data_IF_288748770642
#
_entry.id   IF_288748770642
#
_cell.length_a   1.000
_cell.length_b   1.000
_cell.length_c   1.000
_cell.angle_alpha   90.00
_cell.angle_beta   90.00
_cell.angle_gamma   90.00
#
_symmetry.space_group_name_H-M   'P 1'
#
loop_
_entity.id
_entity.type
_entity.pdbx_description
1 polymer ?
#
# COMPACT_ATOMS: atom_id res chain seq x y z
N UNK A 1 -17.80 11.67 -8.85
CA UNK A 1 -16.66 11.13 -9.67
C UNK A 1 -15.27 11.72 -8.31
N UNK A 2 -14.46 10.76 -8.37
CA UNK A 2 -13.14 11.02 -6.80
C UNK A 2 -12.40 12.12 -8.04
N UNK A 3 -12.17 13.10 -6.95
CA UNK A 3 -11.42 14.10 -7.51
C UNK A 3 -9.72 13.09 -7.94
N UNK A 4 -9.06 13.11 -8.82
CA UNK A 4 -8.17 12.82 -9.52
C UNK A 4 -6.69 13.92 -8.97
N UNK A 5 -7.20 14.97 -8.43
CA UNK A 5 -6.17 15.74 -7.62
C UNK A 5 -6.13 15.70 -7.11
N UNK A 6 -6.23 14.77 -6.24
CA UNK A 6 -5.93 15.06 -4.27
C UNK A 6 -5.17 13.80 -4.33
N UNK A 7 -4.10 13.82 -3.09
CA UNK A 7 -2.84 13.17 -2.94
C UNK A 7 -3.61 12.21 -1.78
N UNK A 8 -3.29 11.00 -1.66
CA UNK A 8 -3.23 10.26 -0.67
C UNK A 8 -3.00 10.69 0.84
N UNK A 9 -3.67 10.72 2.34
CA UNK A 9 -3.43 10.63 3.35
C UNK A 9 -1.97 9.93 3.71
N UNK A 10 -1.47 11.39 4.13
CA UNK A 10 0.43 10.82 4.93
C UNK A 10 -0.47 10.68 6.56
N UNK A 11 0.08 9.23 6.92
CA UNK A 11 -0.16 9.36 8.93
C UNK A 11 0.30 10.38 9.48
N UNK A 12 -0.01 10.24 10.62
CA UNK A 12 0.51 11.70 11.77
C UNK A 12 1.64 10.83 12.39
N UNK A 13 1.49 9.49 12.65
CA UNK A 13 2.59 8.74 12.94
C UNK A 13 3.91 8.83 12.39
N UNK A 14 4.19 8.51 10.78
CA UNK A 14 4.93 8.58 10.28
C UNK A 14 5.93 9.80 10.20
N UNK A 15 5.12 10.93 10.35
CA UNK A 15 6.40 12.31 10.43
C UNK A 15 7.28 12.35 11.34
N UNK A 16 6.97 12.13 13.01
CA UNK A 16 8.05 12.02 13.68
C UNK A 16 9.41 11.63 13.49
N UNK A 17 8.72 9.93 12.82
CA UNK A 17 10.24 9.26 12.80
C UNK A 17 10.53 9.34 11.48
N UNK A 18 9.78 9.72 10.49
CA UNK A 18 10.94 10.29 9.26
C UNK A 18 11.53 11.24 10.01
N UNK A 19 11.16 12.20 10.07
CA UNK A 19 11.98 13.36 10.62
C UNK A 19 13.57 12.67 11.73
N UNK A 20 13.02 12.17 12.54
CA UNK A 20 14.43 11.54 13.39
C UNK A 20 14.93 10.84 12.39
N UNK A 21 14.45 9.69 11.42
CA UNK A 21 15.50 8.86 10.42
C UNK A 21 15.89 10.07 9.59
N UNK A 22 15.61 10.99 9.49
CA UNK A 22 16.95 11.70 8.19
C UNK A 22 17.69 12.73 9.03
N UNK A 23 17.42 13.25 10.25
CA UNK A 23 18.01 13.20 11.24
C UNK A 23 19.45 12.67 11.36
N UNK A 24 19.14 11.68 11.64
CA UNK A 24 20.72 10.66 11.75
C UNK A 24 21.80 11.07 10.70
N UNK A 25 22.81 11.07 11.43
CA UNK A 25 23.77 12.00 10.57
C UNK A 25 24.32 10.48 9.46
N UNK A 26 23.85 8.66 10.29
CA UNK A 26 24.30 7.64 9.48
C UNK A 26 23.13 7.36 8.53
N UNK A 27 21.90 8.29 8.23
CA UNK A 27 20.61 8.04 7.26
C UNK A 27 21.04 7.70 6.11
N UNK A 28 20.59 6.72 5.46
CA UNK A 28 20.95 6.09 4.61
C UNK A 28 19.23 6.46 3.67
N UNK A 29 19.28 6.26 2.07
CA UNK A 29 18.31 6.41 1.15
C UNK A 29 17.46 5.23 1.88
N UNK A 30 17.69 4.07 1.96
CA UNK A 30 17.18 2.73 2.37
C UNK A 30 16.58 2.73 3.72
N UNK A 31 17.11 3.65 5.05
CA UNK A 31 16.64 3.81 6.13
C UNK A 31 15.89 4.81 6.13
N UNK A 32 15.79 5.81 5.01
CA UNK A 32 14.32 6.31 4.82
C UNK A 32 13.32 5.59 4.22
N UNK A 33 13.50 5.16 3.47
CA UNK A 33 12.83 4.24 2.60
C UNK A 33 12.04 2.97 3.51
N UNK A 34 12.84 2.10 4.27
CA UNK A 34 12.07 1.64 5.05
C UNK A 34 10.85 2.87 5.70
N UNK A 35 11.51 3.89 6.24
CA UNK A 35 9.93 4.48 7.24
C UNK A 35 8.76 5.07 6.43
N UNK A 36 8.93 5.44 5.24
CA UNK A 36 8.57 5.44 3.76
C UNK A 36 7.60 4.17 3.60
N UNK A 37 7.75 3.02 3.68
CA UNK A 37 7.27 1.88 3.63
C UNK A 37 6.18 1.56 4.62
N UNK A 38 6.18 2.16 5.38
CA UNK A 38 4.88 2.16 6.07
C UNK A 38 3.79 2.94 6.14
N UNK A 39 4.01 3.81 5.20
CA UNK A 39 3.06 4.78 4.70
C UNK A 39 3.03 4.67 3.23
N UNK A 40 1.12 4.17 2.82
CA UNK A 40 0.91 3.72 1.11
C UNK A 40 1.23 5.16 0.65
N UNK A 41 0.49 5.98 1.62
CA UNK A 41 -0.06 7.38 0.95
C UNK A 41 1.35 8.30 0.43
N UNK A 42 2.40 7.94 1.29
CA UNK A 42 3.77 8.49 1.21
C UNK A 42 4.70 8.05 0.27
N UNK A 43 4.39 6.54 -0.12
CA UNK A 43 5.27 5.85 -0.64
C UNK A 43 4.25 6.49 -2.35
N UNK A 44 3.17 5.84 -2.17
CA UNK A 44 2.48 6.55 -3.61
C UNK A 44 3.09 7.96 -3.77
N UNK A 45 3.05 8.24 -3.46
CA UNK A 45 3.91 10.30 -3.83
C UNK A 45 5.19 10.06 -3.86
N UNK A 46 6.17 9.57 -3.32
CA UNK A 46 8.01 8.99 -3.39
C UNK A 46 7.68 8.58 -4.67
N UNK A 47 7.14 7.49 -5.37
CA UNK A 47 7.43 6.43 -6.64
C UNK A 47 6.98 7.40 -7.61
N UNK A 48 5.39 8.35 -7.69
CA UNK A 48 4.76 9.24 -8.33
C UNK A 48 5.92 10.28 -9.00
N UNK A 49 6.74 11.22 -7.72
CA UNK A 49 7.67 12.05 -7.95
C UNK A 49 8.99 11.35 -8.44
N UNK A 50 9.38 10.42 -8.27
CA UNK A 50 10.55 9.70 -8.73
C UNK A 50 10.49 9.59 -10.36
N UNK A 51 9.45 8.60 -10.78
CA UNK A 51 8.53 8.57 -12.05
C UNK A 51 8.21 10.03 -12.86
N UNK A 52 8.21 10.94 -11.97
CA UNK A 52 7.92 12.14 -13.38
C UNK A 52 8.67 12.97 -14.24
N UNK A 53 8.52 13.81 -15.29
CA UNK A 53 9.18 13.44 -16.28
C UNK A 53 10.56 14.42 -16.03
N UNK A 54 10.29 14.87 -14.35
CA UNK A 54 11.43 16.24 -13.93
C UNK A 54 12.78 15.40 -13.94
N UNK A 55 12.50 14.14 -13.50
CA UNK A 55 14.02 12.98 -13.38
C UNK A 55 14.37 12.56 -14.66
N UNK A 56 13.50 12.32 -15.71
CA UNK A 56 13.86 11.91 -16.65
C UNK A 56 14.34 10.60 -16.71
N UNK A 57 14.18 10.01 -15.75
CA UNK A 57 14.63 8.15 -15.77
C UNK A 57 14.11 7.44 -16.90
N UNK A 58 15.25 6.97 -17.41
CA UNK A 58 15.24 6.21 -19.08
C UNK A 58 14.10 4.44 -17.95
N UNK A 59 13.89 4.00 -17.13
CA UNK A 59 13.50 3.08 -16.67
C UNK A 59 12.20 4.12 -15.46
N UNK A 60 11.47 3.17 -15.50
CA UNK A 60 10.31 3.49 -14.15
C UNK A 60 11.04 2.67 -12.80
N UNK A 61 10.80 3.59 -11.46
CA UNK A 61 11.36 2.65 -10.59
C UNK A 61 9.92 2.29 -9.80
N UNK A 62 10.00 1.43 -9.32
CA UNK A 62 8.99 0.85 -7.90
C UNK A 62 9.59 0.59 -6.73
N UNK A 63 11.44 0.80 -7.03
CA UNK A 63 11.77 0.35 -5.50
C UNK A 63 11.84 1.48 -4.67
N UNK A 64 11.39 1.64 -3.66
CA UNK A 64 11.05 3.02 -2.65
C UNK A 64 13.03 3.57 -2.19
N UNK A 65 13.55 2.31 -1.78
CA UNK A 65 15.28 3.20 -1.57
C UNK A 65 15.45 3.73 -2.79
N UNK A 66 15.14 2.89 -4.07
CA UNK A 66 15.64 3.88 -5.71
C UNK A 66 14.71 4.95 -5.59
N UNK A 67 13.69 5.10 -5.02
CA UNK A 67 13.03 6.30 -5.50
C UNK A 67 13.21 7.26 -4.70
N UNK A 68 13.69 7.43 -3.26
CA UNK A 68 14.09 7.92 -2.35
C UNK A 68 16.14 8.73 -2.77
N UNK A 69 16.17 7.71 -3.23
CA UNK A 69 17.49 8.16 -3.55
C UNK A 69 17.36 8.96 -4.90
N UNK A 70 16.72 9.04 -5.73
CA UNK A 70 16.27 9.75 -6.73
C UNK A 70 16.02 11.39 -6.66
N UNK A 71 14.74 10.96 -5.58
CA UNK A 71 14.01 12.11 -5.39
C UNK A 71 14.85 13.02 -4.16
N UNK A 72 15.51 12.30 -2.88
CA UNK A 72 16.50 13.19 -2.19
C UNK A 72 15.29 12.67 -0.74
N UNK A 73 16.04 12.35 0.33
CA UNK A 73 15.73 12.78 1.67
C UNK A 73 15.02 13.85 2.02
N UNK A 74 15.35 15.15 1.46
CA UNK A 74 14.99 16.35 1.72
C UNK A 74 13.57 16.85 1.35
N UNK A 75 12.93 16.04 0.20
CA UNK A 75 12.46 16.23 -0.83
C UNK A 75 11.40 15.12 -0.24
N UNK A 76 11.42 13.89 0.02
CA UNK A 76 10.63 12.91 1.41
C UNK A 76 10.27 13.55 2.31
N UNK A 77 10.93 14.51 2.84
CA UNK A 77 10.89 15.28 4.25
C UNK A 77 9.66 16.12 4.46
N UNK A 78 9.85 17.14 3.01
CA UNK A 78 8.84 17.94 2.77
C UNK A 78 7.66 17.89 1.81
N UNK A 79 7.54 16.36 1.76
CA UNK A 79 6.29 15.59 0.84
C UNK A 79 5.20 15.61 2.43
N UNK A 80 6.12 14.63 3.37
CA UNK A 80 5.76 14.50 4.62
C UNK A 80 5.07 15.95 5.58
N UNK A 81 5.74 16.73 5.79
CA UNK A 81 5.28 17.98 6.49
C UNK A 81 4.28 18.17 5.87
N UNK A 82 4.24 18.90 4.37
CA UNK A 82 2.84 19.22 3.73
C UNK A 82 1.49 17.95 3.69
N UNK A 83 1.86 16.95 4.15
CA UNK A 83 0.93 16.04 4.29
C UNK A 83 -0.17 16.10 5.59
N UNK A 84 1.14 15.92 6.29
CA UNK A 84 0.30 15.68 8.19
C UNK A 84 0.04 16.52 8.17
N UNK A 85 -0.33 18.08 7.95
CA UNK A 85 -0.85 19.11 7.66
C UNK A 85 -2.40 19.21 7.22
N UNK A 86 -2.71 18.29 6.72
CA UNK A 86 -4.05 18.10 5.74
C UNK A 86 -5.03 16.64 6.20
N UNK A 87 -4.40 16.04 7.44
CA UNK A 87 -5.38 15.05 8.08
C UNK A 87 -5.44 14.93 9.27
N UNK A 88 -6.83 14.97 9.92
CA UNK A 88 -7.68 15.18 10.96
C UNK A 88 -8.22 13.66 11.26
N UNK A 89 -7.53 12.28 11.25
CA UNK A 89 -8.56 11.02 11.44
C UNK A 89 -8.60 10.85 13.16
N UNK A 90 -9.67 10.75 12.97
CA UNK A 90 -10.20 10.79 14.53
C UNK A 90 -10.90 9.20 15.01
N UNK A 91 -11.08 8.34 13.34
CA UNK A 91 -11.57 7.39 13.60
C UNK A 91 -10.59 5.91 13.70
N UNK A 92 -9.75 6.12 13.83
CA UNK A 92 -8.37 5.50 13.61
C UNK A 92 -8.43 4.18 12.67
N UNK A 93 -9.53 4.40 11.38
CA UNK A 93 -9.28 3.73 10.27
C UNK A 93 -8.20 3.90 9.14
N UNK A 94 -7.49 5.15 9.18
CA UNK A 94 -6.03 5.47 8.83
C UNK A 94 -4.98 4.60 9.48
N UNK A 95 -5.12 4.40 10.55
CA UNK A 95 -3.98 3.74 11.62
C UNK A 95 -4.07 2.02 11.06
N UNK A 96 -5.35 1.69 10.97
CA UNK A 96 -5.85 0.47 11.08
C UNK A 96 -5.15 -0.07 9.32
N UNK A 97 -5.64 0.75 8.45
CA UNK A 97 -5.80 1.05 7.06
C UNK A 97 -4.08 0.49 6.81
N UNK A 98 -3.15 1.45 7.27
CA UNK A 98 -2.02 1.34 7.27
C UNK A 98 -1.18 0.05 8.16
N UNK A 99 -1.65 -0.38 9.05
CA UNK A 99 -1.41 -1.65 9.25
C UNK A 99 -1.49 -3.06 8.84
N UNK A 100 -2.39 -2.56 7.80
CA UNK A 100 -3.26 -4.05 7.07
C UNK A 100 -1.97 -3.86 6.03
N UNK A 101 -2.15 -2.37 5.40
CA UNK A 101 -1.07 -2.36 4.12
C UNK A 101 0.46 -2.99 4.12
N UNK A 102 0.78 -2.66 5.14
CA UNK A 102 2.27 -3.08 5.84
C UNK A 102 2.14 -4.78 5.97
N UNK A 103 1.60 -5.02 6.60
CA UNK A 103 1.33 -6.48 6.65
C UNK A 103 1.44 -7.29 5.42
N UNK A 104 0.18 -6.57 4.34
CA UNK A 104 0.34 -7.18 3.03
C UNK A 104 1.23 -7.02 2.34
N UNK A 105 2.19 -6.25 2.07
CA UNK A 105 3.52 -5.62 2.02
C UNK A 105 4.67 -6.51 2.06
N UNK A 106 4.27 -6.71 3.01
CA UNK A 106 5.47 -7.70 3.54
C UNK A 106 5.25 -9.14 3.13
N UNK A 107 3.94 -9.66 3.09
CA UNK A 107 3.72 -11.11 2.49
C UNK A 107 3.91 -11.30 1.52
N UNK A 108 3.33 -10.02 0.16
CA UNK A 108 3.42 -9.92 -0.88
C UNK A 108 4.99 -10.42 -1.25
N UNK A 109 5.91 -9.25 -0.77
CA UNK A 109 7.33 -9.33 -0.87
C UNK A 109 7.48 -11.21 -0.85
N UNK A 110 7.21 -11.78 0.81
CA UNK A 110 7.50 -13.13 0.85
C UNK A 110 7.08 -14.10 0.06
N UNK A 111 6.41 -13.69 -0.74
CA UNK A 111 5.29 -14.60 -1.53
C UNK A 111 5.78 -14.42 -3.18
N UNK A 112 6.36 -13.33 -3.57
CA UNK A 112 6.95 -12.90 -4.80
C UNK A 112 7.46 -14.00 -5.61
N UNK A 113 8.85 -14.58 -4.97
CA UNK A 113 9.63 -15.74 -5.55
C UNK A 113 8.98 -17.13 -5.70
N UNK A 114 7.29 -17.27 -5.21
CA UNK A 114 7.03 -18.38 -5.40
C UNK A 114 6.14 -18.07 -6.78
N UNK A 115 5.95 -16.82 -7.30
CA UNK A 115 5.43 -16.42 -8.51
C UNK A 115 6.17 -15.98 -9.37
N UNK A 116 7.71 -15.88 -9.34
CA UNK A 116 8.88 -15.30 -10.22
C UNK A 116 8.66 -13.65 -10.28
N UNK A 117 8.10 -13.16 -9.51
CA UNK A 117 8.06 -11.44 -9.50
C UNK A 117 9.29 -11.32 -8.13
N UNK A 118 9.76 -9.83 -8.68
CA UNK A 118 10.95 -9.81 -8.14
C UNK A 118 10.10 -8.86 -6.76
N UNK A 119 10.40 -9.43 -5.58
CA UNK A 119 10.11 -8.67 -3.85
C UNK A 119 9.72 -7.09 -3.95
N UNK A 120 10.58 -6.41 -4.46
CA UNK A 120 10.25 -4.70 -4.09
C UNK A 120 9.13 -4.79 -5.13
N UNK A 121 9.19 -5.01 -6.25
CA UNK A 121 7.62 -4.92 -6.68
C UNK A 121 6.24 -5.51 -6.48
N UNK A 122 6.43 -6.97 -5.67
CA UNK A 122 5.44 -7.36 -4.91
C UNK A 122 4.89 -6.38 -3.44
N UNK A 123 6.43 -6.14 -2.85
CA UNK A 123 6.16 -5.00 -1.55
C UNK A 123 5.42 -3.80 -2.16
N UNK A 124 5.44 -2.86 -3.01
CA UNK A 124 5.14 -1.93 -3.30
C UNK A 124 3.73 -2.38 -3.80
N UNK A 125 3.54 -3.29 -4.74
CA UNK A 125 1.99 -3.40 -5.13
C UNK A 125 1.20 -3.52 -4.06
N UNK A 126 1.01 -4.54 -3.36
CA UNK A 126 1.26 -5.09 -1.92
C UNK A 126 0.79 -3.77 -0.65
N UNK A 127 2.10 -3.11 -0.54
CA UNK A 127 1.61 -1.42 -0.07
C UNK A 127 0.48 -0.70 -0.32
N UNK A 128 0.27 -0.89 -1.90
CA UNK A 128 -0.69 0.36 -2.11
C UNK A 128 -2.32 -0.61 -2.49
N UNK A 129 -2.59 -1.92 -2.51
CA UNK A 129 -3.24 -2.67 -2.89
C UNK A 129 -5.19 -1.46 -2.50
N UNK A 130 -4.82 -1.31 -1.24
CA UNK A 130 -6.27 -0.77 -1.04
C UNK A 130 -5.99 1.21 -0.79
N UNK A 131 -5.05 1.59 -1.89
CA UNK A 131 -4.93 3.08 -1.45
C UNK A 131 -6.19 3.85 -1.65
N UNK A 132 -7.43 2.83 -2.79
CA UNK A 132 -8.50 3.76 -3.25
C UNK A 132 -9.35 3.87 -1.80
N UNK A 133 -9.02 3.00 -0.72
CA UNK A 133 -9.76 3.19 0.40
C UNK A 133 -9.54 4.68 1.36
N UNK A 134 -7.97 4.77 1.19
CA UNK A 134 -7.86 6.12 1.82
C UNK A 134 -8.44 7.39 1.19
N UNK A 135 -8.69 7.32 -0.36
CA UNK A 135 -8.93 7.97 -1.39
C UNK A 135 -10.19 8.28 -1.30
N UNK A 136 -11.23 7.24 -1.31
CA UNK A 136 -12.72 7.32 -0.92
C UNK A 136 -13.09 7.87 0.49
N UNK A 137 -12.24 7.73 1.72
CA UNK A 137 -12.00 8.35 2.45
C UNK A 137 -12.13 9.72 3.09
N UNK A 138 -11.15 10.03 2.59
CA UNK A 138 -11.11 11.77 2.20
C UNK A 138 -12.08 12.41 0.95
N UNK A 139 -12.73 11.98 0.40
CA UNK A 139 -13.34 12.83 -0.58
C UNK A 139 -14.98 12.42 0.65
N UNK A 140 -15.22 11.69 1.10
CA UNK A 140 -16.33 11.50 1.89
C UNK A 140 -16.32 11.01 3.71
N UNK A 141 -15.27 12.12 3.89
CA UNK A 141 -15.12 10.81 5.57
C UNK A 141 -16.29 10.42 5.72
N UNK A 142 -17.15 10.84 6.20
CA UNK A 142 -18.18 10.38 7.51
C UNK A 142 -18.94 9.33 6.93
N UNK A 143 -19.25 9.61 4.98
CA UNK A 143 -19.66 8.39 4.62
C UNK A 143 -19.33 7.29 4.54
N UNK A 144 -17.83 6.95 4.25
CA UNK A 144 -17.04 6.24 4.25
C UNK A 144 -16.83 5.03 5.15
N UNK A 145 -16.46 6.03 6.75
CA UNK A 145 -16.41 5.70 8.09
C UNK A 145 -17.45 4.91 8.14
N UNK A 146 -18.97 5.21 7.94
CA UNK A 146 -19.92 4.71 8.04
C UNK A 146 -20.08 3.33 7.41
N UNK A 147 -20.19 3.45 6.50
CA UNK A 147 -19.95 2.43 5.13
C UNK A 147 -19.00 1.36 5.63
N UNK A 148 -17.86 1.28 6.07
CA UNK A 148 -16.68 0.46 6.37
C UNK A 148 -17.37 -0.64 7.37
N UNK A 149 -17.74 0.53 8.46
CA UNK A 149 -18.18 -0.06 9.89
C UNK A 149 -19.40 -1.28 9.76
N UNK A 150 -20.15 -1.45 8.11
CA UNK A 150 -21.22 -2.11 7.79
C UNK A 150 -20.75 -3.83 7.39
N UNK A 151 -19.30 -3.44 6.77
CA UNK A 151 -19.09 -4.60 5.15
C UNK A 151 -19.04 -5.95 6.48
N UNK A 152 -19.17 -6.65 5.41
CA UNK A 152 -18.87 -8.15 6.44
C UNK A 152 -17.91 -8.91 5.08
N UNK A 153 -18.19 -8.67 4.05
CA UNK A 153 -17.24 -9.28 2.94
C UNK A 153 -16.91 -8.21 2.33
N UNK A 154 -15.25 -8.71 1.43
CA UNK A 154 -14.80 -6.97 0.32
C UNK A 154 -15.86 -7.67 -0.79
N UNK A 155 -16.36 -8.98 -1.41
CA UNK A 155 -17.66 -8.69 -2.27
C UNK A 155 -18.65 -7.47 -1.86
N UNK A 156 -18.72 -7.48 -0.36
CA UNK A 156 -19.96 -6.58 -0.33
C UNK A 156 -19.46 -5.24 0.06
N UNK A 157 -18.18 -4.96 0.04
CA UNK A 157 -17.53 -3.66 0.41
C UNK A 157 -17.62 -3.37 -1.37
N UNK A 158 -17.05 -4.32 -1.98
CA UNK A 158 -17.02 -3.50 -3.66
C UNK A 158 -18.26 -3.31 -4.45
N UNK A 159 -19.12 -3.73 -3.53
CA UNK A 159 -20.56 -3.66 -4.47
C UNK A 159 -21.11 -2.38 -3.91
N UNK A 160 -21.09 -2.12 -2.34
CA UNK A 160 -21.60 -0.77 -2.05
C UNK A 160 -21.12 0.59 -1.90
N UNK A 161 -19.54 0.58 -2.51
CA UNK A 161 -18.65 1.14 -2.86
C UNK A 161 -19.08 1.17 -4.16
N UNK A 162 -19.34 0.66 -5.23
CA UNK A 162 -19.80 0.80 -6.30
C UNK A 162 -20.99 1.82 -6.44
N UNK A 163 -21.71 1.15 -5.71
CA UNK A 163 -23.24 1.80 -5.05
C UNK A 163 -23.57 3.31 -4.95
N UNK A 164 -22.79 3.63 -3.84
CA UNK A 164 -22.90 4.90 -3.43
C UNK A 164 -21.66 5.79 -4.41
N UNK A 165 -20.47 5.59 -4.61
CA UNK A 165 -19.16 6.35 -4.65
C UNK A 165 -18.88 6.01 -6.62
N UNK A 166 -19.95 5.32 -7.21
CA UNK A 166 -20.16 4.57 -8.46
C UNK A 166 -18.37 4.38 -8.56
N UNK A 167 -17.91 4.19 -8.23
CA UNK A 167 -16.28 3.25 -8.17
C UNK A 167 -16.13 2.24 -6.88
N UNK A 168 -15.18 1.15 -7.07
CA UNK A 168 -14.80 0.84 -6.06
C UNK A 168 -13.56 1.26 -5.63
N UNK A 169 -12.94 0.83 -4.48
CA UNK A 169 -11.68 1.45 -4.02
C UNK A 169 -10.29 0.43 -4.99
N UNK A 170 -10.61 -0.55 -5.56
CA UNK A 170 -9.15 -0.87 -6.40
C UNK A 170 -9.16 -0.56 -7.66
N UNK A 171 -10.69 -0.05 -8.43
CA UNK A 171 -10.70 0.59 -9.36
C UNK A 171 -9.95 2.30 -9.27
N UNK A 172 -10.48 2.71 -8.26
CA UNK A 172 -10.62 4.50 -7.74
C UNK A 172 -8.52 3.94 -7.32
N UNK A 173 -8.31 3.44 -6.97
CA UNK A 173 -6.66 3.32 -6.59
C UNK A 173 -5.57 2.86 -7.40
N UNK A 174 -6.16 2.34 -8.29
CA UNK A 174 -5.28 1.97 -10.02
C UNK A 174 -5.53 3.18 -10.36
N UNK A 175 -6.37 3.93 -10.79
CA UNK A 175 -6.68 5.24 -11.73
C UNK A 175 -6.16 6.05 -11.27
N UNK A 176 -5.94 6.88 -9.68
CA UNK A 176 -5.15 7.46 -9.43
C UNK A 176 -3.47 7.29 -9.53
N UNK A 177 -3.13 5.81 -9.19
CA UNK A 177 -1.69 5.49 -9.55
C UNK A 177 -1.20 5.28 -10.22
N UNK A 178 -2.24 5.40 -11.60
CA UNK A 178 -1.98 5.59 -13.12
C UNK A 178 -1.62 7.51 -13.48
N UNK A 179 -2.78 8.09 -12.98
CA UNK A 179 -2.35 9.69 -13.18
C UNK A 179 -1.25 10.02 -12.67
N UNK A 180 -0.50 9.66 -11.11
CA UNK A 180 0.57 9.82 -10.71
C UNK A 180 1.68 9.24 -11.62
N UNK A 181 1.59 8.23 -12.48
CA UNK A 181 2.92 8.36 -13.00
C UNK A 181 3.49 6.32 -11.94
N UNK A 182 2.74 6.14 -11.71
CA UNK A 182 3.09 4.93 -10.56
C UNK A 182 3.05 3.80 -11.86
N UNK A 183 4.12 3.17 -11.85
CA UNK A 183 4.30 1.78 -12.43
C UNK A 183 3.26 0.90 -12.87
N UNK A 184 2.75 0.81 -13.99
CA UNK A 184 1.54 -0.13 -14.63
C UNK A 184 1.46 -1.37 -14.21
N UNK A 185 2.40 -2.22 -13.32
CA UNK A 185 2.56 -3.57 -12.79
C UNK A 185 1.88 -3.28 -11.15
N UNK A 186 2.07 -2.03 -10.75
CA UNK A 186 1.72 -1.91 -9.50
C UNK A 186 -0.22 -1.58 -9.70
N UNK A 187 -0.17 -0.59 -10.48
CA UNK A 187 -2.04 -0.36 -10.94
C UNK A 187 -2.34 -1.02 -11.23
N UNK A 188 -2.40 -2.20 -12.23
CA UNK A 188 -2.66 -3.36 -12.55
C UNK A 188 -3.31 -4.21 -11.46
N UNK A 189 -2.01 -4.16 -10.76
CA UNK A 189 -2.22 -5.57 -9.44
C UNK A 189 -3.04 -4.76 -8.62
N UNK A 190 -3.08 -3.44 -8.41
CA UNK A 190 -4.31 -2.66 -7.22
C UNK A 190 -5.74 -3.08 -8.32
N UNK A 191 -5.69 -3.21 -9.17
CA UNK A 191 -6.97 -2.90 -9.62
C UNK A 191 -7.78 -4.24 -9.63
N UNK A 192 -6.79 -5.38 -9.85
CA UNK A 192 -7.08 -6.80 -9.62
C UNK A 192 -6.90 -7.52 -8.77
N UNK A 193 -6.41 -7.26 -7.59
CA UNK A 193 -6.60 -8.27 -6.29
C UNK A 193 -7.66 -8.48 -6.06
N UNK A 194 -8.88 -8.41 -6.17
CA UNK A 194 -9.86 -8.98 -5.60
C UNK A 194 -10.72 -9.92 -6.54
N UNK A 195 -9.37 -9.90 -7.85
CA UNK A 195 -10.28 -10.45 -9.18
C UNK A 195 -9.15 -11.35 -10.03
N UNK A 196 -8.07 -12.78 -9.09
CA UNK A 196 -6.63 -12.80 -9.16
C UNK A 196 -7.14 -13.99 -10.28
N UNK A 197 -8.09 -14.44 -10.71
CA UNK A 197 -8.80 -15.47 -11.71
C UNK A 197 -8.78 -14.90 -13.23
N UNK A 198 -8.60 -13.66 -13.12
CA UNK A 198 -8.88 -13.03 -14.48
C UNK A 198 -7.74 -12.04 -14.57
N UNK A 199 -6.81 -12.03 -13.72
CA UNK A 199 -5.61 -11.13 -13.49
C UNK A 199 -4.40 -12.40 -14.80
N UNK A 200 -3.88 -11.27 -15.61
CA UNK A 200 -3.12 -11.84 -16.26
C UNK A 200 -1.29 -11.59 -15.66
N UNK A 201 -1.48 -10.65 -14.89
CA UNK A 201 0.18 -10.89 -14.14
C UNK A 201 0.10 -11.41 -12.69
N UNK A 202 1.25 -12.14 -12.72
CA UNK A 202 1.78 -12.49 -11.62
C UNK A 202 2.01 -11.64 -10.49
N UNK A 203 2.41 -10.37 -10.28
CA UNK A 203 2.08 -9.53 -9.64
C UNK A 203 0.66 -9.22 -8.70
N UNK A 204 -0.36 -9.67 -9.28
CA UNK A 204 -1.75 -9.49 -8.85
C UNK A 204 -1.73 -10.36 -8.10
N UNK A 205 -1.57 -11.91 -8.92
CA UNK A 205 -1.67 -13.18 -8.03
C UNK A 205 -1.27 -12.73 -6.42
N UNK A 206 0.44 -12.53 -6.52
CA UNK A 206 0.98 -12.49 -5.18
C UNK A 206 0.40 -11.66 -4.06
N UNK A 207 -0.16 -10.57 -5.07
CA UNK A 207 -1.18 -9.51 -3.47
C UNK A 207 -2.39 -9.87 -3.50
N UNK A 208 -2.45 -10.51 -4.07
CA UNK A 208 -4.34 -11.02 -3.91
C UNK A 208 -4.12 -11.85 -2.63
N UNK A 209 -2.99 -12.90 -2.76
CA UNK A 209 -2.77 -14.14 -2.02
C UNK A 209 -2.19 -14.00 -0.63
N UNK A 210 -1.55 -13.01 -0.84
CA UNK A 210 -0.94 -11.78 0.40
C UNK A 210 -2.07 -11.03 1.14
N UNK A 211 -2.84 -10.86 0.63
CA UNK A 211 -4.00 -9.91 1.04
C UNK A 211 -4.81 -11.17 2.24
N UNK A 212 -5.44 -12.29 1.28
CA UNK A 212 -6.38 -13.11 1.76
C UNK A 212 -5.34 -14.18 2.76
N UNK A 213 -4.09 -13.93 2.80
CA UNK A 213 -3.18 -14.20 4.04
C UNK A 213 -3.14 -13.57 5.71
N UNK A 214 -3.32 -12.31 5.29
CA UNK A 214 -3.52 -10.98 6.11
C UNK A 214 -4.85 -11.42 6.89
N UNK A 215 -6.18 -10.86 5.94
CA UNK A 215 -7.46 -10.80 6.10
C UNK A 215 -7.98 -11.65 6.92
N UNK A 216 -7.92 -12.46 7.28
CA UNK A 216 -8.38 -13.92 8.09
C UNK A 216 -9.77 -14.18 8.21
N UNK A 217 -10.11 -13.94 6.37
CA UNK A 217 -11.47 -14.08 5.76
C UNK A 217 -11.63 -15.62 5.90
N UNK A 218 -12.65 -15.66 6.45
CA UNK A 218 -12.94 -17.46 6.87
C UNK A 218 -13.71 -17.90 5.32
N UNK A 219 -12.66 -18.26 4.33
CA UNK A 219 -13.29 -18.16 2.97
C UNK A 219 -12.46 -19.23 2.33
N UNK A 220 -12.39 -19.31 1.01
CA UNK A 220 -11.97 -20.40 0.26
C UNK A 220 -10.69 -19.15 0.15
N UNK A 221 -9.24 -19.82 0.12
CA UNK A 221 -8.18 -19.27 -0.31
C UNK A 221 -7.36 -19.01 -1.79
N UNK A 222 -8.62 -18.89 -2.53
CA UNK A 222 -8.18 -19.14 -3.85
C UNK A 222 -6.69 -18.59 -4.82
N UNK A 223 -6.40 -17.10 -3.75
CA UNK A 223 -5.03 -17.01 -4.19
C UNK A 223 -4.14 -17.53 -4.12
N UNK A 224 -4.45 -18.00 -2.54
CA UNK A 224 -3.46 -18.76 -2.38
C UNK A 224 -3.48 -20.27 -3.25
N UNK A 225 -3.97 -20.79 -3.29
CA UNK A 225 -4.17 -22.11 -4.34
C UNK A 225 -3.39 -22.00 -5.51
N UNK A 226 -3.74 -20.65 -6.23
CA UNK A 226 -2.86 -20.56 -7.34
C UNK A 226 -1.04 -20.69 -7.11
N UNK A 227 -0.67 -20.32 -6.13
CA UNK A 227 0.73 -20.20 -5.19
C UNK A 227 1.00 -21.52 -4.69
N UNK A 228 0.46 -22.67 -5.11
CA UNK A 228 0.24 -23.82 -4.62
C UNK A 228 0.40 -23.68 -2.97
N UNK A 229 0.27 -22.99 -1.93
CA UNK A 229 0.46 -22.89 -1.11
C UNK A 229 -0.05 -23.79 -0.01
N UNK A 230 0.31 -24.90 0.88
CA UNK A 230 -0.34 -25.74 2.17
C UNK A 230 -0.61 -24.70 3.41
N UNK A 231 -1.28 -24.87 4.23
CA UNK A 231 -2.06 -24.54 5.53
C UNK A 231 -0.44 -24.15 6.42
N UNK A 232 0.30 -24.91 6.26
CA UNK A 232 1.29 -25.13 7.14
C UNK A 232 2.27 -24.39 6.48
N UNK A 233 2.77 -24.17 5.30
CA UNK A 233 3.64 -23.30 4.93
C UNK A 233 2.85 -21.79 4.78
N UNK A 234 1.26 -21.70 5.08
CA UNK A 234 0.60 -20.01 5.24
C UNK A 234 0.75 -19.98 6.36
N UNK A 235 -0.02 -20.66 7.57
CA UNK A 235 1.01 -20.23 8.70
C UNK A 235 2.33 -19.94 9.31
N UNK A 236 3.16 -20.51 8.67
CA UNK A 236 4.13 -20.13 8.64
C UNK A 236 4.73 -18.77 8.09
N UNK A 237 4.55 -18.62 7.64
CA UNK A 237 4.20 -17.01 6.60
C UNK A 237 3.50 -15.86 7.39
N UNK A 238 2.09 -16.57 8.07
CA UNK A 238 1.99 -15.30 8.98
C UNK A 238 2.56 -15.32 10.26
N UNK A 239 3.45 -15.82 11.08
CA UNK A 239 4.12 -15.55 11.78
C UNK A 239 5.15 -14.91 11.61
N UNK A 240 6.08 -14.85 10.30
CA UNK A 240 7.35 -14.40 9.67
C UNK A 240 6.48 -12.81 9.62
N UNK A 241 5.44 -12.65 9.18
CA UNK A 241 4.81 -11.12 8.61
C UNK A 241 4.42 -10.65 9.82
N UNK A 242 4.34 -10.84 10.98
CA UNK A 242 4.14 -10.69 11.94
C UNK A 242 4.76 -10.10 13.07
N UNK A 243 6.28 -11.42 12.84
CA UNK A 243 7.70 -10.92 13.37
C UNK A 243 7.99 -9.55 13.11
N UNK A 244 8.70 -9.68 11.37
CA UNK A 244 9.07 -8.56 10.51
C UNK A 244 7.62 -6.74 10.74
N UNK A 245 6.49 -6.99 10.95
CA UNK A 245 6.05 -6.00 11.06
C UNK A 245 5.69 -5.64 12.47
N UNK A 246 6.11 -6.29 13.67
CA UNK A 246 6.32 -5.93 14.80
C UNK A 246 7.66 -5.49 15.06
N UNK A 247 8.98 -5.80 14.06
CA UNK A 247 9.73 -5.41 14.50
C UNK A 247 9.82 -3.34 14.03
N UNK A 248 8.94 -3.50 12.65
CA UNK A 248 9.11 -2.60 11.97
C UNK A 248 8.19 -1.77 12.78
N UNK A 249 6.98 -1.95 13.63
CA UNK A 249 6.32 -0.81 14.80
C UNK A 249 7.14 -0.31 15.90
N UNK A 250 8.04 -1.44 16.00
CA UNK A 250 8.70 -1.18 17.76
C UNK A 250 10.39 -0.05 17.00
N UNK A 251 10.43 0.47 16.01
CA UNK A 251 11.05 1.71 15.73
C UNK A 251 10.25 2.46 15.46
N UNK A 252 8.75 2.50 15.35
CA UNK A 252 8.14 3.85 15.57
C UNK A 252 7.73 4.08 16.76
N UNK A 253 7.83 3.30 17.75
CA UNK A 253 6.73 3.51 19.45
C UNK A 253 8.16 3.49 20.14
N UNK A 254 8.94 3.46 19.83
CA UNK A 254 10.38 3.66 21.17
C UNK A 254 11.02 5.01 21.16
#
# INVERSE_FOLDING_TARGET
>A
MINTKRQPPVSTTTLPVLMEAIADRAATAASVASVVGHDPGLAARVLALANSSQFGLCRRVTDLAQAVTVVGTGVVQTLAIANAAALVDTSGFVADAHGHAVRVAIAARLLAPAAGVHPDDAFAAGLLHDIGELLLLQDSPSEYARLHATFETHADQLRTEKQVFGTDHALAGAEHLLDWRVPDVIADAVADHHDPFHASAPTTIVVAAADELISAETGRHHALDLLELDVAAADGLRDRVATEAGALTGLVGG
#
